data_IF_300097316859
#
_entry.id   IF_300097316859
#
_cell.length_a   1.000
_cell.length_b   1.000
_cell.length_c   1.000
_cell.angle_alpha   90.00
_cell.angle_beta   90.00
_cell.angle_gamma   90.00
#
_symmetry.space_group_name_H-M   'P 1'
#
loop_
_entity.id
_entity.type
_entity.pdbx_description
1 polymer ?
#
# COMPACT_ATOMS: atom_id res chain seq x y z
N UNK A 1 30.40 -31.87 1.20
CA UNK A 1 28.54 -31.90 1.04
C UNK A 1 27.42 -31.01 0.86
N UNK A 2 28.20 -30.37 2.16
CA UNK A 2 27.47 -28.86 2.25
C UNK A 2 26.71 -27.54 1.52
N UNK A 3 28.02 -27.25 0.96
CA UNK A 3 27.86 -25.96 0.05
C UNK A 3 27.78 -26.60 -1.54
N UNK A 4 26.68 -27.42 -2.09
CA UNK A 4 26.21 -27.46 -3.05
C UNK A 4 24.82 -27.01 -2.97
N UNK A 5 23.80 -26.99 -2.03
CA UNK A 5 22.34 -26.73 -1.56
C UNK A 5 22.10 -25.23 -1.38
N UNK A 6 23.47 -24.35 -0.99
CA UNK A 6 23.29 -23.20 -0.66
C UNK A 6 23.31 -22.17 -1.94
N UNK A 7 24.28 -22.91 -3.19
CA UNK A 7 24.71 -22.64 -4.51
C UNK A 7 23.13 -22.32 -5.47
N UNK A 8 22.59 -23.66 -5.15
CA UNK A 8 21.32 -24.01 -5.67
C UNK A 8 20.30 -23.42 -5.02
N UNK A 9 19.88 -23.44 -3.81
CA UNK A 9 19.28 -22.05 -3.37
C UNK A 9 19.08 -20.94 -2.99
N UNK A 10 20.62 -20.02 -3.46
CA UNK A 10 20.50 -18.78 -4.30
C UNK A 10 20.47 -18.75 -5.57
N UNK A 11 20.73 -19.66 -6.42
CA UNK A 11 20.23 -19.65 -7.90
C UNK A 11 18.86 -20.13 -7.53
N UNK A 12 18.18 -20.36 -6.99
CA UNK A 12 16.75 -20.60 -7.19
C UNK A 12 15.62 -19.14 -6.32
N UNK A 13 16.08 -18.37 -5.45
CA UNK A 13 15.55 -17.29 -5.05
C UNK A 13 15.97 -15.64 -5.76
N UNK A 14 17.18 -15.98 -6.49
CA UNK A 14 17.55 -15.29 -7.72
C UNK A 14 17.19 -15.07 -9.06
N UNK A 15 15.93 -16.33 -8.86
CA UNK A 15 15.32 -16.32 -10.42
C UNK A 15 14.65 -15.33 -10.61
N UNK A 16 14.91 -14.41 -12.16
CA UNK A 16 14.63 -13.32 -12.82
C UNK A 16 13.39 -13.26 -13.06
N UNK A 17 12.25 -13.12 -13.77
CA UNK A 17 11.19 -13.24 -14.62
C UNK A 17 11.71 -12.64 -16.05
N UNK A 18 11.83 -14.29 -17.15
CA UNK A 18 12.39 -12.79 -18.53
C UNK A 18 10.98 -11.93 -18.73
N UNK A 19 11.28 -10.85 -19.37
CA UNK A 19 9.96 -9.81 -19.87
C UNK A 19 9.65 -10.63 -21.04
N UNK A 20 8.58 -11.60 -21.32
CA UNK A 20 7.78 -11.60 -22.08
C UNK A 20 7.14 -10.00 -22.00
N UNK A 21 7.28 -9.22 -23.11
CA UNK A 21 7.03 -7.75 -23.31
C UNK A 21 5.44 -8.01 -24.18
N UNK A 22 5.42 -9.28 -24.63
CA UNK A 22 3.74 -9.46 -25.57
C UNK A 22 2.57 -9.72 -24.38
N UNK A 23 2.86 -8.74 -23.28
CA UNK A 23 1.25 -9.23 -22.79
C UNK A 23 0.32 -8.51 -23.98
N UNK A 24 -0.82 -9.05 -24.91
CA UNK A 24 -1.61 -8.27 -25.74
C UNK A 24 -2.73 -8.04 -25.15
N UNK A 25 -2.42 -6.50 -24.35
CA UNK A 25 -3.60 -6.12 -23.72
C UNK A 25 -4.86 -5.99 -24.65
N UNK A 26 -5.88 -6.39 -24.04
CA UNK A 26 -7.59 -6.23 -25.60
C UNK A 26 -7.63 -4.83 -24.95
N UNK A 27 -6.93 -4.25 -24.13
CA UNK A 27 -7.41 -2.74 -24.00
C UNK A 27 -7.12 -1.70 -24.68
N UNK A 28 -7.67 -0.86 -25.33
CA UNK A 28 -7.19 0.32 -26.42
C UNK A 28 -6.65 1.60 -25.50
N UNK A 29 -5.35 1.94 -25.58
CA UNK A 29 -4.71 3.13 -25.57
C UNK A 29 -5.19 4.11 -25.61
N UNK A 30 -6.07 4.68 -24.64
CA UNK A 30 -6.53 6.39 -24.47
C UNK A 30 -6.10 6.55 -23.46
N UNK A 31 -5.16 6.76 -22.82
CA UNK A 31 -4.65 7.56 -21.65
C UNK A 31 -3.27 8.35 -22.00
N UNK A 32 -3.37 9.80 -21.94
CA UNK A 32 -2.56 10.51 -22.88
C UNK A 32 -1.67 10.82 -21.17
N UNK A 33 -0.57 11.43 -21.66
CA UNK A 33 0.55 11.61 -20.72
C UNK A 33 0.13 12.61 -19.41
N UNK A 34 -0.84 13.74 -20.26
CA UNK A 34 -1.75 14.22 -18.72
C UNK A 34 -2.62 13.73 -18.19
N UNK A 35 -3.42 12.82 -18.52
CA UNK A 35 -4.14 11.99 -18.02
C UNK A 35 -3.41 11.02 -16.96
N UNK A 36 -2.33 10.53 -17.32
CA UNK A 36 -1.31 10.16 -16.43
C UNK A 36 -1.07 10.15 -15.01
N UNK A 37 -0.60 12.28 -15.14
CA UNK A 37 0.31 13.37 -14.59
C UNK A 37 -0.88 13.29 -13.52
N UNK A 38 -2.45 13.73 -14.08
CA UNK A 38 -3.36 13.36 -13.58
C UNK A 38 -3.65 12.49 -12.14
N UNK A 39 -3.56 10.97 -12.63
CA UNK A 39 -4.10 10.11 -12.04
C UNK A 39 -2.28 9.95 -11.26
N UNK A 40 -1.50 9.93 -11.69
CA UNK A 40 -0.51 10.08 -10.27
C UNK A 40 -0.77 11.03 -9.38
N UNK A 41 -0.93 12.43 -9.50
CA UNK A 41 -1.26 13.05 -8.97
C UNK A 41 -2.41 12.82 -7.54
N UNK A 42 -3.60 12.83 -7.95
CA UNK A 42 -4.33 11.95 -7.43
C UNK A 42 -4.24 10.88 -6.56
N UNK A 43 -3.49 9.98 -6.93
CA UNK A 43 -3.30 9.34 -5.94
C UNK A 43 -2.44 9.04 -4.83
N UNK A 44 -1.38 10.24 -4.76
CA UNK A 44 -0.70 10.82 -3.76
C UNK A 44 -0.81 11.64 -2.93
N UNK A 45 -2.11 12.21 -3.47
CA UNK A 45 -2.73 12.84 -2.45
C UNK A 45 -3.20 12.39 -1.27
N UNK A 46 -3.16 12.69 -0.25
CA UNK A 46 -3.90 11.65 1.11
C UNK A 46 -3.59 12.78 2.18
N UNK A 47 -4.17 12.28 3.05
CA UNK A 47 -4.26 12.59 4.66
C UNK A 47 -2.86 12.81 5.17
N UNK A 48 -1.68 12.35 4.71
CA UNK A 48 -0.49 12.45 4.95
C UNK A 48 0.26 14.06 4.52
N UNK A 49 -0.49 14.53 3.20
CA UNK A 49 0.19 15.83 2.97
C UNK A 49 -0.72 16.63 3.99
N UNK A 50 -1.97 17.07 4.23
CA UNK A 50 -2.90 17.71 4.72
C UNK A 50 -2.95 17.88 6.04
N UNK A 51 -2.32 16.76 7.13
CA UNK A 51 -2.42 16.59 8.22
C UNK A 51 -0.89 16.33 8.59
N UNK A 52 -0.26 15.71 7.99
CA UNK A 52 0.86 15.14 8.88
C UNK A 52 2.00 16.71 8.51
N UNK A 53 1.89 16.77 7.31
CA UNK A 53 2.79 18.20 7.22
C UNK A 53 2.75 19.12 7.81
N UNK A 54 1.43 19.45 7.89
CA UNK A 54 1.67 20.27 9.45
C UNK A 54 2.13 20.20 10.64
N UNK A 55 1.68 19.03 10.61
CA UNK A 55 2.08 18.88 11.90
C UNK A 55 4.01 18.85 12.60
N UNK A 56 4.49 18.00 11.43
CA UNK A 56 5.60 18.39 11.19
C UNK A 56 6.38 19.34 11.12
N UNK A 57 5.67 20.21 10.13
CA UNK A 57 6.14 21.67 10.09
C UNK A 57 6.56 22.78 11.29
N UNK A 58 4.84 22.48 12.25
CA UNK A 58 4.83 23.27 13.30
C UNK A 58 5.66 22.60 14.57
N UNK A 59 5.96 20.99 14.48
CA UNK A 59 6.33 20.39 15.96
C UNK A 59 7.93 20.18 15.94
N UNK A 60 8.26 19.93 14.34
CA UNK A 60 9.58 19.12 14.32
C UNK A 60 10.57 20.11 13.36
N UNK A 61 10.10 20.46 12.06
CA UNK A 61 11.55 20.83 11.27
C UNK A 61 10.87 22.46 10.90
N UNK A 62 9.82 22.97 11.25
CA UNK A 62 9.61 24.47 10.47
C UNK A 62 9.54 24.80 9.07
N UNK A 63 9.41 26.04 8.63
CA UNK A 63 9.30 26.04 7.80
C UNK A 63 10.52 25.47 6.52
N UNK A 64 11.70 24.92 7.06
CA UNK A 64 12.58 24.19 6.92
C UNK A 64 12.23 23.07 5.62
N UNK A 65 11.35 22.32 6.33
CA UNK A 65 10.54 21.34 6.21
C UNK A 65 10.86 20.88 4.64
N UNK A 66 10.56 22.22 3.67
CA UNK A 66 10.36 21.93 2.21
C UNK A 66 11.15 21.86 1.47
N UNK A 67 12.94 21.91 1.77
CA UNK A 67 13.95 21.52 1.74
C UNK A 67 14.22 19.90 1.49
N UNK A 68 14.05 19.34 2.68
CA UNK A 68 14.33 18.10 2.80
C UNK A 68 13.29 17.16 1.72
N UNK A 69 11.61 17.85 1.17
CA UNK A 69 11.35 17.00 0.84
C UNK A 69 10.93 16.93 -0.92
N UNK A 70 11.08 18.20 -1.10
CA UNK A 70 11.50 18.44 -2.24
C UNK A 70 13.16 17.64 -2.91
N UNK A 71 14.03 17.45 -1.97
CA UNK A 71 14.63 16.52 -2.47
C UNK A 71 14.71 15.14 -2.75
N UNK A 72 14.34 14.61 -1.98
CA UNK A 72 13.94 13.61 -1.30
C UNK A 72 12.81 12.86 -2.36
N UNK A 73 11.68 14.07 -3.01
CA UNK A 73 10.50 13.26 -3.77
C UNK A 73 11.28 13.68 -5.80
N UNK A 74 12.05 14.47 -5.72
CA UNK A 74 12.69 14.55 -6.97
C UNK A 74 13.56 13.12 -7.20
N UNK A 75 14.30 12.82 -5.82
CA UNK A 75 15.32 11.70 -6.11
C UNK A 75 14.53 9.87 -6.54
N UNK A 76 13.22 10.22 -5.40
CA UNK A 76 12.37 8.99 -5.99
C UNK A 76 11.52 8.97 -6.52
N UNK A 77 11.02 10.29 -7.37
CA UNK A 77 10.90 10.12 -8.76
C UNK A 77 11.77 9.75 -9.83
N UNK A 78 12.87 10.67 -9.48
CA UNK A 78 14.04 9.66 -10.66
C UNK A 78 13.83 8.59 -11.10
N UNK A 79 14.46 7.84 -9.59
CA UNK A 79 14.52 6.30 -9.43
C UNK A 79 13.02 5.74 -10.18
N UNK A 80 12.10 5.81 -9.81
CA UNK A 80 10.70 5.24 -10.22
C UNK A 80 10.33 5.64 -11.47
N UNK A 81 11.16 6.85 -12.36
CA UNK A 81 10.95 6.79 -13.50
C UNK A 81 11.78 6.04 -14.70
N UNK A 82 13.26 5.92 -13.83
CA UNK A 82 14.04 4.99 -14.96
C UNK A 82 13.93 3.65 -14.76
N UNK A 83 13.04 2.61 -13.31
CA UNK A 83 12.65 1.94 -13.61
C UNK A 83 11.28 1.58 -14.38
N UNK A 84 10.31 2.12 -14.15
CA UNK A 84 9.06 2.72 -15.27
C UNK A 84 9.43 2.78 -16.57
N UNK A 85 10.46 3.16 -17.59
CA UNK A 85 10.50 3.28 -18.59
C UNK A 85 11.98 2.03 -19.17
N UNK A 86 12.48 1.37 -18.32
CA UNK A 86 12.51 0.30 -18.32
C UNK A 86 12.26 -1.02 -18.53
N UNK A 87 10.89 -1.01 -17.36
CA UNK A 87 9.96 -2.39 -17.73
C UNK A 87 8.27 -1.73 -18.14
N UNK A 88 8.13 -1.42 -18.96
CA UNK A 88 6.80 -0.87 -19.96
C UNK A 88 5.58 -1.63 -19.69
N UNK A 89 6.06 -2.43 -18.61
CA UNK A 89 4.45 -3.29 -18.35
C UNK A 89 3.38 -3.06 -17.44
N UNK A 90 2.43 -3.12 -17.37
CA UNK A 90 1.37 -2.65 -16.13
C UNK A 90 1.72 -3.35 -14.94
N UNK A 91 2.23 -2.52 -13.78
CA UNK A 91 2.91 -3.37 -12.46
C UNK A 91 3.66 -2.40 -11.27
N UNK A 92 3.12 -2.92 -10.41
CA UNK A 92 3.62 -2.01 -9.05
C UNK A 92 5.02 -2.00 -8.74
N UNK A 93 5.63 -1.81 -7.96
CA UNK A 93 7.05 -1.86 -7.00
C UNK A 93 7.42 -3.67 -7.25
N UNK A 94 6.55 -4.73 -6.85
CA UNK A 94 6.48 -5.96 -6.96
C UNK A 94 6.92 -6.57 -8.17
N UNK A 95 6.70 -5.62 -9.62
CA UNK A 95 7.51 -6.59 -10.96
C UNK A 95 8.81 -5.74 -10.92
N UNK A 96 9.11 -4.48 -10.74
CA UNK A 96 10.22 -4.16 -10.62
C UNK A 96 11.04 -4.75 -9.58
N UNK A 97 11.42 -4.79 -9.07
CA UNK A 97 11.66 -5.98 -7.96
C UNK A 97 11.97 -7.04 -8.59
N UNK A 98 10.83 -7.42 -8.82
CA UNK A 98 10.96 -8.97 -9.47
C UNK A 98 11.81 -9.39 -10.62
N UNK A 99 12.17 -8.72 -11.85
CA UNK A 99 12.97 -7.65 -12.21
C UNK A 99 14.17 -7.87 -12.37
N UNK A 100 14.13 -7.11 -11.72
CA UNK A 100 15.56 -6.13 -11.03
C UNK A 100 16.87 -7.54 -10.17
N UNK A 101 16.00 -8.17 -9.07
CA UNK A 101 16.80 -8.48 -7.84
C UNK A 101 16.26 -9.68 -7.69
N UNK A 102 14.99 -9.89 -8.59
CA UNK A 102 14.71 -11.86 -8.14
C UNK A 102 13.79 -12.01 -6.87
N UNK A 103 13.07 -13.10 -7.49
CA UNK A 103 12.07 -13.36 -6.47
C UNK A 103 12.04 -13.40 -4.96
N UNK A 104 13.00 -13.05 -4.11
CA UNK A 104 12.81 -13.08 -2.96
C UNK A 104 12.63 -11.50 -1.95
N UNK A 105 13.23 -10.69 -3.36
CA UNK A 105 12.97 -9.47 -2.71
C UNK A 105 11.44 -8.96 -2.97
N UNK A 106 11.28 -9.60 -4.44
CA UNK A 106 9.93 -9.14 -5.16
C UNK A 106 9.01 -9.52 -3.97
N UNK A 107 8.92 -10.87 -3.30
CA UNK A 107 8.12 -11.24 -2.39
C UNK A 107 8.08 -10.50 -1.30
N UNK A 108 8.73 -10.17 -0.45
CA UNK A 108 8.96 -9.35 0.64
C UNK A 108 8.24 -7.85 0.68
N UNK A 109 8.43 -7.05 -1.29
CA UNK A 109 7.98 -6.23 -1.21
C UNK A 109 6.31 -6.30 -1.59
N UNK A 110 6.10 -7.41 -2.19
CA UNK A 110 4.90 -7.99 -2.32
C UNK A 110 3.93 -7.62 -1.36
N UNK A 111 4.40 -8.45 -0.14
CA UNK A 111 3.99 -8.88 1.56
C UNK A 111 3.82 -7.06 1.67
N UNK A 112 4.63 -6.34 1.71
CA UNK A 112 4.95 -4.95 2.10
C UNK A 112 3.42 -4.12 1.46
N UNK A 113 3.44 -3.95 0.19
CA UNK A 113 2.76 -3.36 -0.71
C UNK A 113 0.92 -3.74 -0.15
N UNK A 114 1.27 -5.28 0.24
CA UNK A 114 -0.28 -5.52 0.67
C UNK A 114 -0.54 -4.94 1.99
N UNK A 115 0.39 -4.62 2.85
CA UNK A 115 0.03 -4.38 4.17
C UNK A 115 0.10 -2.39 4.15
N UNK A 116 0.62 -1.85 3.36
CA UNK A 116 0.80 -0.56 3.12
C UNK A 116 -0.85 -0.52 3.01
N UNK A 117 -1.67 -1.18 1.45
CA UNK A 117 -3.13 -0.91 1.14
C UNK A 117 -3.93 -0.96 2.39
N UNK A 118 -3.63 -1.73 3.04
CA UNK A 118 -4.44 -2.04 4.42
C UNK A 118 -4.25 -0.94 5.39
N UNK A 119 -3.12 -0.20 5.79
CA UNK A 119 -3.19 0.66 6.53
C UNK A 119 -3.50 1.71 5.64
N UNK A 120 -2.91 1.64 4.30
CA UNK A 120 -3.36 2.96 3.94
C UNK A 120 -4.98 3.51 3.83
N UNK A 121 -5.79 2.24 4.17
CA UNK A 121 -7.08 2.17 3.96
C UNK A 121 -7.52 2.56 5.31
N UNK A 122 -6.82 2.29 6.13
CA UNK A 122 -7.29 2.92 7.57
C UNK A 122 -6.60 4.21 8.08
N UNK A 123 -5.76 4.53 7.14
CA UNK A 123 -5.24 6.24 7.81
C UNK A 123 -6.05 7.21 6.76
N UNK A 124 -6.85 6.74 6.11
CA UNK A 124 -7.54 7.81 5.10
C UNK A 124 -9.07 7.67 5.95
N UNK A 125 -9.63 6.62 6.55
CA UNK A 125 -10.63 6.82 7.08
C UNK A 125 -10.28 7.32 8.61
N UNK A 126 -9.25 7.06 8.98
CA UNK A 126 -9.03 8.51 10.47
C UNK A 126 -9.31 9.91 10.10
N UNK A 127 -8.07 9.94 8.94
CA UNK A 127 -8.28 11.17 8.79
C UNK A 127 -9.52 12.13 8.69
N UNK A 128 -10.43 10.83 7.99
CA UNK A 128 -11.69 11.43 7.71
C UNK A 128 -12.77 11.63 9.33
N UNK A 129 -12.39 10.81 9.72
CA UNK A 129 -12.99 11.13 11.13
C UNK A 129 -12.68 11.86 12.05
N UNK A 130 -11.27 12.47 11.78
CA UNK A 130 -10.41 14.15 12.63
C UNK A 130 -11.05 15.02 11.46
N UNK A 131 -11.44 14.82 10.52
CA UNK A 131 -11.76 15.90 9.80
C UNK A 131 -13.35 16.33 10.14
N UNK A 132 -14.27 15.63 10.56
CA UNK A 132 -15.44 15.29 10.65
C UNK A 132 -15.35 16.19 12.26
N UNK A 133 -14.71 15.50 13.21
CA UNK A 133 -14.89 16.08 14.53
C UNK A 133 -14.41 17.58 14.50
N UNK A 134 -13.28 17.70 13.66
CA UNK A 134 -13.31 19.53 13.83
C UNK A 134 -14.27 20.29 13.25
N UNK A 135 -15.40 19.69 12.34
CA UNK A 135 -16.35 20.32 11.60
C UNK A 135 -17.75 20.87 13.24
N UNK A 136 -17.70 19.73 14.01
CA UNK A 136 -18.60 19.21 14.91
C UNK A 136 -17.51 19.87 16.13
N UNK A 137 -16.84 20.66 16.28
CA UNK A 137 -16.11 21.29 17.23
C UNK A 137 -15.87 20.68 18.27
N UNK A 138 -15.43 19.28 17.98
CA UNK A 138 -15.25 18.36 19.27
C UNK A 138 -15.77 17.59 20.13
N UNK A 139 -17.36 17.59 19.49
CA UNK A 139 -18.58 16.76 20.58
C UNK A 139 -18.06 15.50 20.63
N UNK A 140 -17.94 15.02 19.00
CA UNK A 140 -17.68 13.55 18.74
C UNK A 140 -16.52 12.77 19.60
N UNK A 141 -15.63 13.42 19.96
CA UNK A 141 -14.29 13.15 20.70
C UNK A 141 -14.39 12.92 22.08
N UNK A 142 -15.57 14.46 22.63
CA UNK A 142 -15.76 14.34 23.78
C UNK A 142 -16.56 12.70 24.33
N UNK A 143 -17.65 12.64 23.35
CA UNK A 143 -18.78 11.64 23.68
C UNK A 143 -18.06 10.05 23.52
N UNK A 144 -16.80 10.11 22.50
CA UNK A 144 -16.54 8.72 22.77
C UNK A 144 -15.22 8.55 23.95
N UNK A 145 -14.28 9.85 24.28
CA UNK A 145 -13.66 9.99 25.42
C UNK A 145 -14.97 9.88 26.93
N UNK A 146 -15.92 10.12 26.84
CA UNK A 146 -16.66 9.56 27.93
C UNK A 146 -17.35 8.20 27.89
N UNK A 147 -17.21 7.61 26.72
CA UNK A 147 -17.65 6.38 26.45
C UNK A 147 -17.09 5.06 26.66
N UNK A 148 -15.67 4.90 26.17
CA UNK A 148 -14.37 4.40 26.63
C UNK A 148 -13.23 5.16 26.01
N UNK A 149 -12.64 5.35 27.53
CA UNK A 149 -11.49 5.97 27.75
C UNK A 149 -10.16 5.07 27.79
N UNK A 150 -9.52 4.90 26.70
CA UNK A 150 -7.99 3.60 26.75
C UNK A 150 -7.20 5.12 26.97
N UNK A 151 -6.42 4.44 28.27
CA UNK A 151 -4.77 5.34 28.97
C UNK A 151 -4.11 4.25 28.93
N UNK A 152 -3.67 4.55 27.29
CA UNK A 152 -2.17 4.01 27.20
C UNK A 152 -1.17 4.92 26.29
N UNK A 153 0.06 4.94 26.50
CA UNK A 153 0.62 6.13 25.95
C UNK A 153 0.70 5.78 24.29
N UNK A 154 0.69 4.55 23.95
CA UNK A 154 1.04 4.24 22.28
C UNK A 154 -0.16 3.97 21.16
N UNK A 155 -1.60 3.95 22.21
CA UNK A 155 -2.60 4.36 21.16
C UNK A 155 -3.61 5.01 21.28
N UNK A 156 -4.36 5.53 20.66
CA UNK A 156 -5.46 6.83 20.21
C UNK A 156 -5.83 6.84 21.57
N UNK A 157 -6.27 7.80 22.45
CA UNK A 157 -6.77 8.48 23.70
C UNK A 157 -8.39 7.22 23.93
N UNK A 158 -9.43 7.38 22.08
CA UNK A 158 -10.32 6.86 22.14
C UNK A 158 -10.65 5.31 20.68
N UNK A 159 -11.20 4.58 21.01
CA UNK A 159 -11.50 3.72 19.51
C UNK A 159 -12.79 4.63 19.17
N UNK A 160 -11.62 4.99 17.41
CA UNK A 160 -13.03 5.56 16.38
C UNK A 160 -13.93 4.82 16.13
N UNK A 161 -15.21 4.55 16.44
CA UNK A 161 -16.54 3.67 16.17
C UNK A 161 -16.80 4.59 14.57
N UNK A 162 -17.07 5.91 14.46
CA UNK A 162 -17.05 6.40 13.39
C UNK A 162 -16.66 6.12 11.91
N UNK A 163 -15.41 5.84 12.22
CA UNK A 163 -14.74 5.17 11.17
C UNK A 163 -14.96 3.64 10.67
N UNK A 164 -15.43 3.10 12.23
CA UNK A 164 -15.75 1.95 11.79
C UNK A 164 -16.84 1.69 11.23
N UNK A 165 -17.78 2.67 11.35
CA UNK A 165 -19.49 2.44 11.13
C UNK A 165 -19.05 2.39 9.48
N UNK A 166 -18.59 3.84 8.87
CA UNK A 166 -18.41 4.00 8.10
C UNK A 166 -17.23 3.02 6.99
N UNK A 167 -16.41 2.34 7.31
CA UNK A 167 -15.75 1.34 6.69
C UNK A 167 -16.80 0.41 6.67
N UNK A 168 -17.63 -0.25 7.57
CA UNK A 168 -18.69 -1.41 7.39
C UNK A 168 -19.91 -1.28 6.33
N UNK A 169 -20.12 0.54 6.62
CA UNK A 169 -21.19 0.56 5.03
C UNK A 169 -20.50 0.70 3.77
N UNK A 170 -19.27 1.30 3.65
CA UNK A 170 -18.51 1.48 2.25
C UNK A 170 -18.31 -0.70 1.87
N UNK A 171 -18.18 -1.15 3.13
CA UNK A 171 -17.45 -2.76 2.82
C UNK A 171 -19.04 -3.63 2.12
N UNK A 172 -19.47 -3.07 2.93
CA UNK A 172 -21.48 -3.78 3.26
C UNK A 172 -21.91 -3.02 1.37
N UNK A 173 -21.83 -2.07 1.16
CA UNK A 173 -22.15 -1.29 -0.34
C UNK A 173 -21.51 -2.58 -1.50
N UNK A 174 -20.06 -2.55 -1.44
CA UNK A 174 -19.38 -3.23 -2.26
C UNK A 174 -19.95 -4.25 -2.44
N UNK A 175 -20.59 -4.94 -1.07
CA UNK A 175 -20.01 -6.48 -1.10
C UNK A 175 -21.75 -7.13 -1.88
N UNK A 176 -22.59 -5.67 -1.76
CA UNK A 176 -23.84 -6.07 -2.53
C UNK A 176 -23.68 -5.40 -3.97
N UNK A 177 -23.13 -4.47 -4.76
CA UNK A 177 -22.88 -4.35 -5.63
C UNK A 177 -21.82 -5.31 -6.39
N UNK A 178 -20.67 -5.97 -6.46
CA UNK A 178 -20.34 -7.30 -6.53
C UNK A 178 -20.65 -8.24 -6.92
N UNK A 179 -20.93 -9.38 -7.25
CA UNK A 179 -20.94 -10.79 -7.24
C UNK A 179 -20.07 -11.03 -6.20
N UNK A 180 -20.92 -12.36 -5.58
CA UNK A 180 -20.20 -12.81 -4.30
C UNK A 180 -18.97 -13.88 -5.11
N UNK A 181 -19.19 -14.59 -6.19
CA UNK A 181 -18.54 -15.92 -6.67
C UNK A 181 -16.72 -14.75 -7.14
N UNK A 182 -17.13 -13.13 -7.61
CA UNK A 182 -15.77 -12.98 -7.76
C UNK A 182 -15.46 -12.53 -6.96
N UNK A 183 -15.74 -11.71 -5.52
CA UNK A 183 -14.90 -11.61 -4.06
C UNK A 183 -14.23 -12.87 -3.81
N UNK A 184 -15.09 -14.02 -3.44
CA UNK A 184 -14.35 -15.10 -3.23
C UNK A 184 -13.58 -15.57 -3.83
N UNK A 185 -13.24 -15.63 -5.18
CA UNK A 185 -12.14 -15.86 -6.08
C UNK A 185 -11.81 -14.73 -6.14
N UNK A 186 -11.43 -13.46 -6.01
CA UNK A 186 -10.64 -12.85 -5.18
C UNK A 186 -9.62 -12.95 -4.05
N UNK A 187 -10.51 -13.29 -3.30
CA UNK A 187 -9.99 -13.65 -1.30
C UNK A 187 -9.39 -14.75 -1.82
N UNK A 188 -10.28 -15.76 -2.07
CA UNK A 188 -9.66 -17.38 -2.09
C UNK A 188 -8.09 -17.11 -3.26
N UNK A 189 -7.85 -16.75 -4.41
CA UNK A 189 -6.70 -16.84 -4.75
C UNK A 189 -5.44 -16.03 -3.89
N UNK A 190 -5.97 -15.19 -2.71
CA UNK A 190 -4.90 -14.59 -2.37
C UNK A 190 -4.67 -15.67 -1.00
N UNK A 191 -5.64 -16.19 -0.22
CA UNK A 191 -4.97 -16.87 0.79
C UNK A 191 -4.53 -18.21 0.03
N UNK A 192 -5.32 -18.86 -0.99
CA UNK A 192 -4.35 -19.62 -1.34
C UNK A 192 -3.13 -20.05 -2.08
N UNK A 193 -2.89 -18.36 -1.91
CA UNK A 193 -1.43 -17.92 -2.86
C UNK A 193 -0.96 -18.16 -1.22
N UNK A 194 -0.92 -17.43 -0.47
CA UNK A 194 -0.44 -17.21 1.12
C UNK A 194 0.01 -18.73 1.50
N UNK A 195 -1.12 -19.58 1.34
CA UNK A 195 -0.65 -21.26 1.88
C UNK A 195 -0.22 -21.60 0.67
N UNK A 196 0.03 -21.69 -0.13
CA UNK A 196 0.67 -22.40 -1.22
C UNK A 196 2.40 -22.11 -0.94
N UNK A 197 2.32 -20.88 -0.89
CA UNK A 197 3.85 -20.06 -0.54
C UNK A 197 4.57 -21.06 0.68
N UNK A 198 3.50 -21.02 1.51
CA UNK A 198 4.20 -21.46 2.69
C UNK A 198 4.47 -22.85 3.00
N UNK A 199 3.16 -23.40 2.46
CA UNK A 199 3.49 -25.29 1.97
C UNK A 199 5.30 -24.96 1.28
N UNK A 200 4.95 -24.34 0.39
CA UNK A 200 6.45 -24.68 -0.29
C UNK A 200 7.49 -24.01 0.17
N UNK A 201 7.93 -23.37 1.15
CA UNK A 201 8.85 -22.99 2.05
C UNK A 201 9.18 -24.01 2.81
N UNK A 202 7.63 -24.33 3.21
CA UNK A 202 8.19 -25.77 4.57
C UNK A 202 8.38 -27.10 3.77
N UNK A 203 8.21 -27.44 2.58
CA UNK A 203 8.54 -28.20 1.46
C UNK A 203 10.04 -28.51 1.31
N UNK A 204 10.39 -26.77 0.74
CA UNK A 204 11.95 -26.39 0.79
C UNK A 204 12.92 -26.62 1.36
N UNK A 205 12.22 -26.39 2.83
CA UNK A 205 13.17 -26.43 3.67
C UNK A 205 13.28 -27.80 4.44
N UNK A 206 12.36 -28.79 4.34
CA UNK A 206 12.84 -30.16 4.52
C UNK A 206 13.62 -31.12 3.57
#
# INVERSE_FOLDING_TARGET
MKNWKVESLYKMFSRKKELNVSQDTKLARYLTTLDLIDLGIGSTLGVGVYVLAGSVSKNIAGPAVIIPFAIASTFAGLCYAEFSARVPCAGSGYLYSYVTMGEFMAFLIGWTLILRYVIGSVIILKGLSTYVDALFNSIMRNAFESAAHIDINHFSSYPDFFAFGVTLIFSGVLAAIFKLNQLVNMMSIGTLLAYSIVAICVLVLR
#
